data_IF_835642526863
#
_entry.id   IF_835642526863
#
_cell.length_a   1.000
_cell.length_b   1.000
_cell.length_c   1.000
_cell.angle_alpha   90.00
_cell.angle_beta   90.00
_cell.angle_gamma   90.00
#
_symmetry.space_group_name_H-M   'P 1'
#
loop_
_entity.id
_entity.type
_entity.pdbx_description
1 polymer ?
2 water ?
#
# COMPACT_ATOMS: atom_id res chain seq x y z
N UNK A 5 5.01 11.08 9.66
CA UNK A 5 5.05 10.30 8.39
C UNK A 5 6.39 10.50 7.69
N UNK A 6 6.91 9.44 7.09
CA UNK A 6 8.18 9.52 6.38
C UNK A 6 7.98 9.32 4.88
N UNK A 7 8.61 10.18 4.08
CA UNK A 7 8.51 10.09 2.63
C UNK A 7 9.42 8.96 2.16
N UNK A 8 8.83 7.96 1.50
CA UNK A 8 9.61 6.81 1.03
C UNK A 8 9.85 6.75 -0.47
N UNK A 9 9.57 7.84 -1.18
CA UNK A 9 9.82 7.84 -2.62
C UNK A 9 11.32 8.03 -2.84
N UNK A 10 11.84 7.55 -3.97
CA UNK A 10 13.27 7.66 -4.31
C UNK A 10 13.88 9.04 -4.10
N UNK A 11 13.21 10.08 -4.58
CA UNK A 11 13.74 11.43 -4.45
C UNK A 11 13.00 12.24 -3.40
N UNK A 12 12.11 11.58 -2.66
CA UNK A 12 11.32 12.23 -1.63
C UNK A 12 10.53 13.37 -2.26
N UNK A 13 9.66 13.01 -3.20
CA UNK A 13 8.83 13.95 -3.92
C UNK A 13 7.47 14.18 -3.27
N UNK A 14 7.28 13.60 -2.08
CA UNK A 14 6.04 13.75 -1.34
C UNK A 14 4.88 12.88 -1.79
N UNK A 15 5.13 12.04 -2.79
CA UNK A 15 4.09 11.19 -3.34
C UNK A 15 3.61 10.01 -2.52
N UNK A 16 4.46 9.48 -1.64
CA UNK A 16 4.09 8.35 -0.80
C UNK A 16 4.71 8.52 0.58
N UNK A 17 3.86 8.72 1.59
CA UNK A 17 4.33 8.89 2.95
C UNK A 17 3.95 7.64 3.73
N UNK A 18 4.81 7.25 4.66
CA UNK A 18 4.58 6.05 5.44
C UNK A 18 4.66 6.29 6.94
N UNK A 19 3.71 5.71 7.66
CA UNK A 19 3.68 5.80 9.11
C UNK A 19 3.54 4.38 9.63
N UNK A 20 4.52 3.91 10.39
CA UNK A 20 4.45 2.56 10.94
C UNK A 20 3.56 2.57 12.18
N UNK A 21 2.56 1.69 12.18
CA UNK A 21 1.62 1.58 13.30
C UNK A 21 2.10 0.47 14.23
N UNK A 22 2.70 -0.56 13.64
CA UNK A 22 3.22 -1.69 14.39
C UNK A 22 4.45 -2.23 13.66
N UNK A 23 5.59 -2.21 14.35
CA UNK A 23 6.83 -2.69 13.75
C UNK A 23 6.79 -4.19 13.51
N UNK A 24 7.39 -4.62 12.40
CA UNK A 24 7.43 -6.03 12.07
C UNK A 24 8.62 -6.68 12.74
N UNK A 25 8.95 -7.90 12.32
CA UNK A 25 10.08 -8.61 12.91
C UNK A 25 11.30 -8.64 12.00
N UNK A 26 12.46 -8.33 12.57
CA UNK A 26 13.70 -8.34 11.81
C UNK A 26 13.88 -7.16 10.87
N UNK A 27 14.71 -7.35 9.85
CA UNK A 27 14.98 -6.30 8.88
C UNK A 27 14.76 -6.78 7.45
N UNK A 28 14.57 -8.08 7.27
CA UNK A 28 14.36 -8.62 5.93
C UNK A 28 13.01 -8.16 5.37
N UNK A 29 13.01 -7.77 4.10
CA UNK A 29 11.81 -7.28 3.43
C UNK A 29 11.58 -8.04 2.13
N UNK A 30 10.33 -8.05 1.64
CA UNK A 30 10.03 -8.74 0.39
C UNK A 30 10.64 -7.95 -0.76
N UNK A 31 11.07 -8.64 -1.81
CA UNK A 31 11.69 -7.99 -2.96
C UNK A 31 10.98 -8.38 -4.25
N UNK A 32 11.39 -7.76 -5.35
CA UNK A 32 10.79 -8.05 -6.64
C UNK A 32 10.91 -9.54 -6.96
N UNK A 33 9.81 -10.14 -7.38
CA UNK A 33 9.82 -11.56 -7.69
C UNK A 33 9.14 -12.40 -6.63
N UNK A 34 8.88 -11.80 -5.47
CA UNK A 34 8.22 -12.52 -4.39
C UNK A 34 6.71 -12.28 -4.45
N UNK A 35 5.97 -13.19 -3.83
CA UNK A 35 4.52 -13.09 -3.76
C UNK A 35 4.19 -12.79 -2.31
N UNK A 36 3.63 -11.62 -2.05
CA UNK A 36 3.30 -11.23 -0.68
C UNK A 36 1.83 -11.46 -0.37
N UNK A 37 1.53 -11.67 0.91
CA UNK A 37 0.16 -11.87 1.37
C UNK A 37 -0.10 -10.79 2.42
N UNK A 38 -1.13 -9.98 2.20
CA UNK A 38 -1.45 -8.90 3.12
C UNK A 38 -2.94 -8.72 3.35
N UNK A 39 -3.27 -7.85 4.29
CA UNK A 39 -4.64 -7.46 4.57
C UNK A 39 -4.54 -5.95 4.44
N UNK A 40 -5.58 -5.32 3.92
CA UNK A 40 -5.54 -3.88 3.75
C UNK A 40 -6.92 -3.26 3.77
N UNK A 41 -6.95 -1.96 4.00
CA UNK A 41 -8.17 -1.17 4.00
C UNK A 41 -7.75 0.12 3.31
N UNK A 42 -8.54 0.55 2.33
CA UNK A 42 -8.24 1.77 1.62
C UNK A 42 -9.38 2.75 1.77
N UNK A 43 -9.06 4.00 2.10
CA UNK A 43 -10.07 5.03 2.26
C UNK A 43 -9.56 6.33 1.65
N UNK A 44 -10.48 7.24 1.39
CA UNK A 44 -10.13 8.55 0.86
C UNK A 44 -9.74 9.39 2.08
N UNK A 45 -9.25 10.60 1.85
CA UNK A 45 -8.85 11.45 2.97
C UNK A 45 -9.99 11.77 3.94
N UNK A 46 -11.23 11.77 3.44
CA UNK A 46 -12.37 12.06 4.30
C UNK A 46 -12.90 10.83 5.03
N UNK A 47 -12.22 9.70 4.86
CA UNK A 47 -12.65 8.48 5.53
C UNK A 47 -13.49 7.52 4.71
N UNK A 48 -13.89 7.92 3.51
CA UNK A 48 -14.70 7.05 2.65
C UNK A 48 -13.91 5.80 2.28
N UNK A 49 -14.42 4.63 2.67
CA UNK A 49 -13.74 3.38 2.35
C UNK A 49 -14.10 2.94 0.94
N UNK A 50 -13.09 2.59 0.14
CA UNK A 50 -13.34 2.15 -1.22
C UNK A 50 -12.93 0.70 -1.46
N UNK A 51 -12.17 0.12 -0.54
CA UNK A 51 -11.74 -1.26 -0.69
C UNK A 51 -11.20 -1.84 0.61
N UNK A 52 -11.31 -3.15 0.76
CA UNK A 52 -10.83 -3.82 1.97
C UNK A 52 -10.80 -5.33 1.83
N UNK A 53 -9.64 -5.92 2.08
CA UNK A 53 -9.52 -7.37 2.01
C UNK A 53 -10.09 -7.95 3.29
N UNK A 54 -10.05 -7.16 4.36
CA UNK A 54 -10.57 -7.60 5.66
C UNK A 54 -12.08 -7.83 5.61
N UNK A 55 -12.79 -6.96 4.89
CA UNK A 55 -14.23 -7.09 4.76
C UNK A 55 -14.60 -8.32 3.94
N UNK A 56 -13.70 -8.72 3.04
CA UNK A 56 -13.93 -9.90 2.22
C UNK A 56 -13.54 -11.16 2.98
N UNK A 57 -12.77 -10.99 4.05
CA UNK A 57 -12.35 -12.12 4.86
C UNK A 57 -11.26 -12.97 4.23
N UNK A 58 -10.62 -12.45 3.20
CA UNK A 58 -9.56 -13.17 2.50
C UNK A 58 -8.32 -12.30 2.32
N UNK A 59 -7.16 -12.82 2.69
CA UNK A 59 -5.92 -12.06 2.54
C UNK A 59 -5.64 -11.86 1.05
N UNK A 60 -5.06 -10.72 0.71
CA UNK A 60 -4.75 -10.38 -0.68
C UNK A 60 -3.31 -10.74 -1.02
N UNK A 61 -3.12 -11.46 -2.12
CA UNK A 61 -1.78 -11.86 -2.56
C UNK A 61 -1.45 -11.26 -3.92
N UNK A 62 -0.21 -10.83 -4.09
CA UNK A 62 0.22 -10.26 -5.37
C UNK A 62 1.73 -10.34 -5.53
N UNK A 63 2.20 -10.30 -6.77
CA UNK A 63 3.63 -10.36 -7.04
C UNK A 63 4.21 -8.96 -6.99
N UNK A 64 5.09 -8.75 -6.02
CA UNK A 64 5.71 -7.46 -5.78
C UNK A 64 6.66 -6.95 -6.86
N UNK A 65 6.59 -5.64 -7.11
CA UNK A 65 7.46 -4.99 -8.07
C UNK A 65 7.25 -5.27 -9.55
N UNK A 66 6.05 -5.68 -9.93
CA UNK A 66 5.78 -5.99 -11.34
C UNK A 66 4.67 -5.10 -11.91
N UNK A 67 4.20 -4.15 -11.10
CA UNK A 67 3.15 -3.26 -11.56
C UNK A 67 1.77 -3.88 -11.51
N UNK A 68 1.59 -4.86 -10.63
CA UNK A 68 0.31 -5.54 -10.48
C UNK A 68 -0.62 -4.76 -9.56
N UNK A 69 -0.06 -3.75 -8.89
CA UNK A 69 -0.82 -2.90 -7.98
C UNK A 69 -0.40 -1.46 -8.28
N UNK A 70 -1.08 -0.48 -7.70
CA UNK A 70 -0.72 0.91 -7.95
C UNK A 70 0.73 1.14 -7.53
N UNK A 71 1.38 2.12 -8.15
CA UNK A 71 2.78 2.42 -7.87
C UNK A 71 3.10 2.63 -6.39
N UNK A 72 2.20 3.29 -5.68
CA UNK A 72 2.43 3.54 -4.26
C UNK A 72 2.55 2.25 -3.46
N UNK A 73 1.88 1.20 -3.93
CA UNK A 73 1.91 -0.10 -3.26
C UNK A 73 3.20 -0.87 -3.49
N UNK A 74 3.66 -0.93 -4.74
CA UNK A 74 4.91 -1.63 -5.02
C UNK A 74 6.01 -0.97 -4.22
N UNK A 75 5.94 0.35 -4.10
CA UNK A 75 6.94 1.10 -3.36
C UNK A 75 6.83 0.85 -1.85
N UNK A 76 5.62 0.99 -1.33
CA UNK A 76 5.39 0.82 0.10
C UNK A 76 5.59 -0.56 0.69
N UNK A 77 5.03 -1.58 0.05
CA UNK A 77 5.17 -2.94 0.58
C UNK A 77 6.63 -3.38 0.61
N UNK A 78 7.42 -2.88 -0.34
CA UNK A 78 8.84 -3.23 -0.40
C UNK A 78 9.64 -2.67 0.78
N UNK A 79 9.01 -1.81 1.58
CA UNK A 79 9.69 -1.23 2.74
C UNK A 79 9.22 -1.89 4.04
N UNK A 80 8.30 -2.83 3.93
CA UNK A 80 7.76 -3.50 5.12
C UNK A 80 8.45 -4.80 5.52
N UNK A 81 8.40 -5.10 6.82
CA UNK A 81 8.98 -6.33 7.35
C UNK A 81 7.82 -7.26 7.72
N UNK A 82 8.12 -8.53 7.98
CA UNK A 82 7.08 -9.49 8.32
C UNK A 82 6.30 -9.10 9.59
N UNK A 83 4.97 -9.02 9.47
CA UNK A 83 4.14 -8.66 10.60
C UNK A 83 3.92 -7.17 10.79
N UNK A 84 4.59 -6.36 9.98
CA UNK A 84 4.45 -4.92 10.09
C UNK A 84 3.08 -4.43 9.66
N UNK A 85 2.61 -3.38 10.32
CA UNK A 85 1.34 -2.74 10.00
C UNK A 85 1.71 -1.29 9.73
N UNK A 86 1.46 -0.82 8.51
CA UNK A 86 1.80 0.55 8.15
C UNK A 86 0.68 1.26 7.41
N UNK A 87 0.65 2.58 7.55
CA UNK A 87 -0.34 3.42 6.89
C UNK A 87 0.38 4.20 5.79
N UNK A 88 -0.13 4.12 4.57
CA UNK A 88 0.49 4.83 3.46
C UNK A 88 -0.43 5.92 2.94
N UNK A 89 0.13 7.12 2.75
CA UNK A 89 -0.63 8.24 2.22
C UNK A 89 -0.08 8.37 0.81
N UNK A 90 -0.90 8.00 -0.17
CA UNK A 90 -0.51 7.97 -1.57
C UNK A 90 -1.15 9.04 -2.43
N UNK A 91 -0.33 9.96 -2.94
CA UNK A 91 -0.82 11.04 -3.80
C UNK A 91 -1.28 10.40 -5.11
N UNK A 92 -2.21 11.04 -5.81
CA UNK A 92 -2.77 10.46 -7.03
C UNK A 92 -1.79 10.02 -8.11
N UNK A 93 -0.64 10.68 -8.23
CA UNK A 93 0.31 10.27 -9.26
C UNK A 93 0.93 8.90 -8.97
N UNK A 94 0.73 8.40 -7.75
CA UNK A 94 1.22 7.08 -7.36
C UNK A 94 0.00 6.18 -7.12
N UNK A 95 -1.18 6.72 -7.43
CA UNK A 95 -2.41 5.99 -7.24
C UNK A 95 -3.20 5.81 -8.53
N UNK A 96 -4.39 6.41 -8.59
CA UNK A 96 -5.22 6.28 -9.78
C UNK A 96 -5.23 7.51 -10.68
N UNK A 97 -4.30 8.43 -10.42
CA UNK A 97 -4.15 9.62 -11.24
C UNK A 97 -5.33 10.54 -11.43
N UNK A 98 -5.33 11.25 -12.55
CA UNK A 98 -6.37 12.22 -12.87
C UNK A 98 -7.73 11.66 -13.27
N UNK A 99 -7.76 10.43 -13.78
CA UNK A 99 -9.03 9.82 -14.17
C UNK A 99 -9.74 9.25 -12.95
N UNK A 100 -8.95 8.84 -11.96
CA UNK A 100 -9.53 8.26 -10.76
C UNK A 100 -9.99 6.84 -11.04
N UNK A 101 -10.85 6.31 -10.18
CA UNK A 101 -11.33 4.95 -10.36
C UNK A 101 -12.75 4.82 -9.84
N UNK A 102 -13.74 4.97 -10.73
CA UNK A 102 -15.14 4.84 -10.30
C UNK A 102 -15.33 3.48 -9.64
N UNK A 103 -16.37 3.34 -8.81
CA UNK A 103 -17.34 4.39 -8.50
C UNK A 103 -17.00 5.32 -7.34
N UNK A 104 -15.99 4.99 -6.54
CA UNK A 104 -15.69 5.82 -5.38
C UNK A 104 -14.46 6.71 -5.38
N UNK A 105 -13.52 6.48 -6.29
CA UNK A 105 -12.30 7.29 -6.30
C UNK A 105 -12.27 8.38 -7.36
N UNK A 106 -12.33 9.66 -6.94
CA UNK A 106 -12.31 10.79 -7.86
C UNK A 106 -10.90 10.99 -8.41
N UNK A 107 -10.79 11.76 -9.48
CA UNK A 107 -9.46 12.02 -10.02
C UNK A 107 -8.70 12.90 -9.04
N UNK A 108 -7.38 12.73 -8.99
CA UNK A 108 -6.54 13.52 -8.11
C UNK A 108 -6.63 13.19 -6.63
N UNK A 109 -7.32 12.11 -6.28
CA UNK A 109 -7.48 11.74 -4.88
C UNK A 109 -6.26 11.13 -4.20
N UNK A 110 -6.02 11.56 -2.96
CA UNK A 110 -4.93 11.01 -2.17
C UNK A 110 -5.57 9.79 -1.51
N UNK A 111 -4.87 8.67 -1.53
CA UNK A 111 -5.39 7.43 -0.97
C UNK A 111 -4.70 7.08 0.33
N UNK A 112 -5.47 6.62 1.31
CA UNK A 112 -4.91 6.23 2.59
C UNK A 112 -5.10 4.73 2.73
N UNK A 113 -4.00 3.98 2.79
CA UNK A 113 -4.09 2.53 2.94
C UNK A 113 -3.40 2.07 4.22
N UNK A 114 -4.07 1.20 4.97
CA UNK A 114 -3.44 0.62 6.15
C UNK A 114 -3.19 -0.81 5.70
N UNK A 115 -1.93 -1.22 5.70
CA UNK A 115 -1.54 -2.54 5.23
C UNK A 115 -0.83 -3.36 6.29
N UNK A 116 -1.18 -4.64 6.39
CA UNK A 116 -0.53 -5.55 7.32
C UNK A 116 0.11 -6.65 6.47
N UNK A 117 1.43 -6.78 6.56
CA UNK A 117 2.15 -7.79 5.79
C UNK A 117 2.29 -9.05 6.63
N UNK A 118 1.72 -10.14 6.14
CA UNK A 118 1.76 -11.40 6.88
C UNK A 118 2.96 -12.27 6.54
N UNK A 119 3.21 -12.46 5.25
CA UNK A 119 4.32 -13.30 4.81
C UNK A 119 4.52 -13.15 3.31
N UNK A 120 5.53 -13.84 2.79
CA UNK A 120 5.82 -13.82 1.37
C UNK A 120 6.68 -15.02 1.00
N UNK A 121 6.72 -15.34 -0.28
CA UNK A 121 7.52 -16.46 -0.77
C UNK A 121 7.83 -16.26 -2.24
N UNK A 122 8.80 -17.02 -2.74
CA UNK A 122 9.20 -16.93 -4.14
C UNK A 122 8.43 -17.95 -4.97
#
# INVERSE_FOLDING_TARGET
MSGEKIDITPKKDGGVLKLIKKEGQGVVKPTTGTTVKVHYVGTLENGTKFDSSRDRGDQFSFNLGRGNVIKGWDLGVATMTKGEVAEFTIRSDYGYGDAGSPPKIPGGATLIFEVELFEWSAEDISPDRDGTILR
#
